data_IF_570021094866
#
_entry.id   IF_570021094866
#
_cell.length_a   1.000
_cell.length_b   1.000
_cell.length_c   1.000
_cell.angle_alpha   90.00
_cell.angle_beta   90.00
_cell.angle_gamma   90.00
#
_symmetry.space_group_name_H-M   'P 1'
#
loop_
_entity.id
_entity.type
_entity.pdbx_description
1 polymer ?
#
# COMPACT_ATOMS: atom_id res chain seq x y z
N UNK A 1 -18.25 17.86 -2.13
CA UNK A 1 -17.81 16.81 -0.35
C UNK A 1 -16.42 16.44 -0.61
N UNK A 2 -16.39 16.50 0.45
CA UNK A 2 -14.72 16.51 0.77
C UNK A 2 -14.49 14.80 0.14
N UNK A 3 -13.51 14.64 -0.59
CA UNK A 3 -13.24 13.40 -0.68
C UNK A 3 -12.14 12.84 -0.77
N UNK A 4 -11.34 13.57 -0.15
CA UNK A 4 -10.29 13.06 1.09
C UNK A 4 -9.78 11.76 1.76
N UNK A 5 -9.65 10.55 1.89
CA UNK A 5 -10.02 9.65 2.94
C UNK A 5 -8.46 10.35 3.95
N UNK A 6 -7.53 10.06 3.22
CA UNK A 6 -6.67 10.30 4.29
C UNK A 6 -5.44 11.36 3.48
N UNK A 7 -4.45 11.96 4.35
CA UNK A 7 -3.66 13.37 3.70
C UNK A 7 -2.41 13.14 4.67
N UNK A 8 -1.40 13.82 4.41
CA UNK A 8 0.17 14.46 5.00
C UNK A 8 -0.03 15.68 4.69
N UNK A 9 0.32 17.00 5.23
CA UNK A 9 0.51 18.19 4.88
C UNK A 9 2.06 18.43 5.15
N UNK A 10 2.81 18.80 4.48
CA UNK A 10 4.21 19.75 4.83
C UNK A 10 4.59 18.19 5.93
N UNK A 11 4.97 16.95 5.92
CA UNK A 11 5.36 15.97 6.48
C UNK A 11 7.22 16.51 6.20
N UNK A 12 7.89 16.35 7.39
CA UNK A 12 9.47 16.09 7.36
C UNK A 12 9.68 14.87 8.40
N UNK A 13 10.50 14.41 7.26
CA UNK A 13 11.46 12.98 8.84
C UNK A 13 12.70 12.75 8.81
N UNK A 14 13.27 12.80 9.58
CA UNK A 14 14.69 12.81 9.42
C UNK A 14 15.19 11.68 10.21
N UNK A 15 16.25 10.70 10.20
CA UNK A 15 16.85 10.12 10.88
C UNK A 15 18.62 10.28 11.35
N UNK A 16 18.75 10.73 12.44
CA UNK A 16 19.98 11.70 12.88
C UNK A 16 19.90 12.54 12.00
N UNK A 17 21.04 12.91 10.79
CA UNK A 17 21.33 13.95 10.05
C UNK A 17 20.40 13.91 8.77
N UNK A 18 20.25 12.88 8.38
CA UNK A 18 19.76 12.31 7.20
C UNK A 18 18.36 12.57 7.22
N UNK A 19 17.59 13.64 6.20
CA UNK A 19 16.28 13.95 6.12
C UNK A 19 15.97 12.93 4.92
N UNK A 20 14.63 12.27 5.45
CA UNK A 20 14.38 11.22 4.32
C UNK A 20 12.77 11.42 3.66
N UNK A 21 12.18 12.45 4.49
CA UNK A 21 11.33 13.41 4.14
C UNK A 21 11.58 14.82 4.00
N UNK A 22 11.03 15.32 2.74
CA UNK A 22 11.00 17.04 3.02
C UNK A 22 9.67 17.83 2.08
N UNK A 23 8.79 17.81 3.38
CA UNK A 23 7.65 18.76 3.55
C UNK A 23 6.81 17.97 2.53
N UNK A 24 6.57 16.49 2.26
CA UNK A 24 5.28 15.36 2.24
C UNK A 24 4.12 15.95 1.85
N UNK A 25 3.39 16.69 1.08
CA UNK A 25 2.10 16.59 1.04
C UNK A 25 1.60 15.44 0.01
N UNK A 26 0.22 14.84 0.58
CA UNK A 26 -0.17 14.36 -0.10
C UNK A 26 -1.32 13.96 0.25
N UNK A 27 -2.41 13.96 -0.74
CA UNK A 27 -3.93 13.90 -0.27
C UNK A 27 -4.12 12.20 -1.32
N UNK A 28 -4.72 11.08 -0.40
CA UNK A 28 -5.27 10.09 -0.89
C UNK A 28 -7.23 10.23 -1.15
N UNK A 29 -7.81 10.00 -1.84
CA UNK A 29 -9.36 10.33 -2.05
C UNK A 29 -9.88 9.05 -1.74
N UNK A 30 -11.33 8.87 -1.37
CA UNK A 30 -11.66 7.69 -1.54
C UNK A 30 -12.20 7.61 -2.96
N UNK A 31 -12.08 5.71 -3.09
CA UNK A 31 -12.40 5.57 -4.14
C UNK A 31 -11.39 5.05 -5.25
N UNK A 32 -10.28 5.75 -4.41
CA UNK A 32 -9.02 6.02 -5.68
C UNK A 32 -8.14 4.91 -5.57
N UNK A 33 -7.49 4.25 -6.89
CA UNK A 33 -5.91 3.61 -6.72
C UNK A 33 -5.02 4.65 -7.25
N UNK A 34 -4.39 5.04 -5.67
CA UNK A 34 -3.11 5.59 -5.86
C UNK A 34 -1.63 4.93 -5.86
N UNK A 35 -1.08 4.34 -6.36
CA UNK A 35 0.52 4.27 -6.97
C UNK A 35 1.31 5.21 -6.20
N UNK A 36 2.34 5.16 -5.69
CA UNK A 36 3.47 6.17 -4.87
C UNK A 36 4.71 5.21 -5.59
N UNK A 37 5.28 5.73 -6.76
CA UNK A 37 6.59 5.22 -6.74
C UNK A 37 7.83 6.25 -7.01
N UNK A 38 9.23 5.54 -6.88
CA UNK A 38 10.27 5.86 -7.29
C UNK A 38 11.25 4.98 -6.43
N UNK A 39 12.50 5.13 -6.45
CA UNK A 39 13.81 4.24 -6.41
C UNK A 39 13.64 3.93 -5.39
N UNK A 40 14.52 3.07 -4.61
CA UNK A 40 14.72 2.43 -3.91
C UNK A 40 15.50 3.19 -2.35
N UNK A 41 14.92 3.81 -1.70
CA UNK A 41 15.39 4.98 -0.28
C UNK A 41 14.82 6.15 -1.04
N UNK A 42 13.75 6.08 -1.67
CA UNK A 42 13.33 7.83 -1.79
C UNK A 42 12.20 8.34 -1.17
N UNK A 43 11.80 7.13 0.13
CA UNK A 43 11.08 7.53 0.88
C UNK A 43 9.50 7.18 1.29
N UNK A 44 9.30 6.23 -0.10
CA UNK A 44 8.09 5.78 0.15
C UNK A 44 7.48 5.10 1.18
N UNK A 45 8.07 3.88 1.73
CA UNK A 45 7.60 3.06 2.86
C UNK A 45 7.92 4.20 4.47
N UNK A 46 8.34 5.23 4.20
CA UNK A 46 8.94 5.96 5.35
C UNK A 46 7.30 7.21 5.34
N UNK A 47 7.07 7.24 4.04
CA UNK A 47 5.86 8.46 3.60
C UNK A 47 4.45 7.33 4.24
N UNK A 48 4.47 6.46 4.11
CA UNK A 48 3.32 5.21 4.47
C UNK A 48 3.09 5.60 6.07
N UNK A 49 4.52 4.82 6.47
CA UNK A 49 4.43 4.22 7.84
C UNK A 49 4.27 5.72 9.12
N UNK A 50 4.77 7.16 8.20
CA UNK A 50 3.95 8.22 8.75
C UNK A 50 2.63 8.60 8.81
N UNK A 51 2.10 8.48 7.58
CA UNK A 51 0.70 8.08 7.42
C UNK A 51 -0.28 7.74 8.59
N UNK A 52 0.33 6.12 8.61
CA UNK A 52 -0.22 5.61 9.45
C UNK A 52 0.42 5.53 10.97
N UNK A 53 1.23 6.73 11.16
CA UNK A 53 1.66 6.88 12.51
C UNK A 53 2.35 6.10 13.48
N UNK A 54 3.11 5.17 12.75
CA UNK A 54 3.89 3.84 13.19
C UNK A 54 5.61 4.69 12.75
N UNK A 55 5.62 5.37 12.26
CA UNK A 55 6.65 6.59 12.48
C UNK A 55 6.58 7.79 13.05
N UNK A 56 7.34 8.64 14.23
CA UNK A 56 6.75 9.83 14.28
C UNK A 56 7.48 10.92 13.34
N UNK A 57 7.16 11.68 12.48
CA UNK A 57 7.42 13.12 12.03
C UNK A 57 8.44 13.96 13.03
N UNK A 58 9.55 15.11 11.98
CA UNK A 58 10.07 16.19 12.54
C UNK A 58 8.79 17.44 13.04
N UNK A 59 7.97 17.78 11.35
CA UNK A 59 6.72 18.46 11.31
C UNK A 59 5.88 17.79 10.48
N UNK A 60 4.74 18.58 10.51
CA UNK A 60 3.91 18.79 9.53
C UNK A 60 2.46 17.84 10.46
N UNK A 61 1.32 17.38 9.33
CA UNK A 61 0.55 16.29 10.49
C UNK A 61 0.03 15.67 9.25
N UNK A 62 -0.87 14.73 10.00
CA UNK A 62 -1.20 13.65 8.96
C UNK A 62 -2.79 13.16 9.59
N UNK A 63 -3.60 12.95 8.73
CA UNK A 63 -5.30 12.18 8.93
C UNK A 63 -5.79 11.41 8.33
N UNK A 64 -6.20 10.39 9.11
CA UNK A 64 -7.08 9.87 8.29
C UNK A 64 -8.21 9.28 8.66
N UNK A 65 -9.07 9.29 7.93
CA UNK A 65 -10.46 9.34 7.83
C UNK A 65 -11.43 11.18 8.88
N UNK A 66 -10.30 12.12 8.71
CA UNK A 66 -10.56 13.04 9.22
C UNK A 66 -9.68 13.02 10.74
N UNK A 67 -9.51 11.96 11.34
CA UNK A 67 -9.30 12.33 12.20
C UNK A 67 -7.42 11.96 12.23
N UNK A 68 -6.76 13.25 13.36
CA UNK A 68 -5.13 13.29 13.32
C UNK A 68 -4.41 11.62 13.91
N UNK A 69 -3.52 11.69 13.37
CA UNK A 69 -2.78 10.09 13.36
C UNK A 69 -1.56 10.97 14.20
N UNK A 70 -1.09 9.87 14.95
CA UNK A 70 -1.42 8.43 15.19
C UNK A 70 -2.25 8.44 16.38
N UNK A 71 -3.66 7.59 15.98
CA UNK A 71 -4.69 7.25 16.21
C UNK A 71 -4.99 5.75 16.26
N UNK A 72 -5.59 4.98 17.63
CA UNK A 72 -5.58 3.77 17.55
C UNK A 72 -7.03 3.22 16.82
N UNK A 73 -7.83 4.40 16.62
CA UNK A 73 -9.27 4.19 16.80
C UNK A 73 -9.43 3.72 14.94
N UNK A 74 -8.58 4.27 14.55
CA UNK A 74 -8.99 4.13 12.59
C UNK A 74 -8.15 2.75 12.48
N UNK A 75 -7.47 2.33 13.06
CA UNK A 75 -6.56 1.04 12.78
C UNK A 75 -7.35 -0.01 12.23
N UNK A 76 -8.73 -0.22 13.28
CA UNK A 76 -9.48 -1.61 12.34
C UNK A 76 -10.85 -1.29 10.87
N UNK A 77 -10.12 0.00 10.38
CA UNK A 77 -10.86 0.53 8.77
C UNK A 77 -9.95 0.45 8.27
N UNK A 78 -8.15 0.20 8.23
CA UNK A 78 -6.88 -0.07 7.75
C UNK A 78 -6.48 -1.45 7.39
N UNK A 79 -6.54 -1.77 5.84
CA UNK A 79 -5.89 -2.79 5.52
C UNK A 79 -4.07 -2.23 5.15
N UNK A 80 -3.10 -3.24 5.99
CA UNK A 80 -1.29 -2.92 5.54
C UNK A 80 -0.91 -4.17 5.89
N UNK A 81 -0.17 -4.22 4.23
CA UNK A 81 0.94 -5.02 4.18
C UNK A 81 2.17 -4.43 3.95
N UNK A 82 2.99 -4.35 5.18
CA UNK A 82 4.39 -3.89 4.55
C UNK A 82 5.06 -5.03 4.04
N UNK A 83 6.76 -4.16 4.11
CA UNK A 83 7.67 -4.97 3.20
C UNK A 83 8.13 -5.75 4.00
N UNK A 84 8.21 -6.11 5.31
CA UNK A 84 8.71 -7.40 6.28
C UNK A 84 7.17 -8.18 6.29
N UNK A 85 7.31 -9.37 5.78
CA UNK A 85 5.79 -10.15 6.03
C UNK A 85 5.56 -10.40 8.20
N UNK A 86 4.58 -9.62 8.79
CA UNK A 86 4.26 -9.77 9.82
C UNK A 86 3.48 -11.20 10.17
N UNK A 87 4.15 -12.03 9.92
CA UNK A 87 3.48 -13.42 9.98
C UNK A 87 4.24 -14.17 11.34
N UNK A 88 3.44 -14.82 12.19
CA UNK A 88 3.72 -15.64 13.28
C UNK A 88 3.96 -17.38 12.25
N UNK A 89 5.22 -17.41 12.14
CA UNK A 89 6.05 -18.41 11.43
C UNK A 89 5.34 -19.61 12.05
N UNK A 90 5.56 -20.33 13.42
CA UNK A 90 5.00 -21.06 14.14
C UNK A 90 3.64 -21.83 14.04
N UNK A 91 3.00 -21.23 13.24
CA UNK A 91 1.39 -21.17 12.89
C UNK A 91 0.74 -21.61 11.76
N UNK A 92 0.16 -21.96 11.60
CA UNK A 92 -0.51 -22.27 10.26
C UNK A 92 -1.02 -20.90 9.62
N UNK A 93 -1.64 -20.97 8.41
CA UNK A 93 -2.20 -19.92 7.83
C UNK A 93 -3.36 -19.92 7.63
N UNK A 94 -4.21 -20.47 8.66
CA UNK A 94 -5.68 -20.80 9.14
C UNK A 94 -5.61 -19.52 10.31
N UNK A 95 -4.72 -20.29 11.10
CA UNK A 95 -4.98 -19.38 12.84
C UNK A 95 -3.56 -18.65 12.86
N UNK A 96 -2.80 -17.96 11.84
CA UNK A 96 -2.73 -16.39 11.30
C UNK A 96 -3.72 -15.66 10.70
N UNK A 97 -4.51 -16.09 10.11
CA UNK A 97 -5.61 -15.46 9.29
C UNK A 97 -6.63 -14.73 10.05
N UNK A 98 -7.25 -16.36 11.57
CA UNK A 98 -7.93 -16.41 12.43
C UNK A 98 -7.43 -14.99 13.33
N UNK A 99 -6.32 -15.02 13.53
CA UNK A 99 -5.67 -14.17 14.67
C UNK A 99 -5.81 -12.89 14.20
N UNK A 100 -5.86 -12.54 12.75
CA UNK A 100 -6.17 -10.96 12.52
C UNK A 100 -7.27 -10.65 12.13
N UNK A 101 -7.93 -11.74 11.92
CA UNK A 101 -9.02 -11.42 11.28
C UNK A 101 -10.22 -11.08 12.95
N UNK A 102 -9.92 -11.77 13.93
CA UNK A 102 -10.46 -11.16 15.29
C UNK A 102 -9.86 -10.25 15.69
N UNK A 103 -8.69 -9.64 15.08
CA UNK A 103 -8.23 -8.09 15.48
C UNK A 103 -8.95 -6.93 14.58
N UNK A 104 -9.52 -7.30 13.41
CA UNK A 104 -10.20 -7.45 12.53
C UNK A 104 -11.74 -6.63 12.77
N UNK A 105 -12.35 -7.47 14.15
CA UNK A 105 -13.46 -7.74 14.76
C UNK A 105 -14.50 -8.75 14.34
N UNK A 106 -14.07 -9.31 13.16
CA UNK A 106 -14.33 -10.60 12.57
C UNK A 106 -14.88 -11.56 13.53
N UNK A 107 -15.70 -12.19 13.28
CA UNK A 107 -16.49 -13.50 13.89
C UNK A 107 -17.20 -14.41 13.14
N UNK A 108 -17.38 -16.02 13.87
CA UNK A 108 -17.96 -16.82 13.11
C UNK A 108 -17.93 -17.00 11.46
N UNK A 109 -19.07 -17.04 11.10
CA UNK A 109 -19.15 -17.81 9.87
C UNK A 109 -18.63 -16.35 8.61
N UNK A 110 -18.27 -14.96 9.42
CA UNK A 110 -18.34 -13.67 8.54
C UNK A 110 -16.80 -14.52 8.15
N UNK A 111 -16.03 -14.14 9.39
CA UNK A 111 -14.54 -14.77 9.64
C UNK A 111 -14.44 -15.42 8.59
N UNK A 112 -14.64 -16.88 9.00
CA UNK A 112 -13.76 -18.08 7.94
C UNK A 112 -14.54 -17.71 6.62
N UNK A 113 -15.56 -16.78 5.83
CA UNK A 113 -15.87 -16.60 4.35
C UNK A 113 -14.91 -15.51 3.94
N UNK A 114 -14.39 -14.86 4.68
CA UNK A 114 -13.83 -13.52 4.51
C UNK A 114 -12.11 -14.37 4.34
N UNK A 115 -11.98 -15.34 5.20
CA UNK A 115 -10.60 -15.99 4.86
C UNK A 115 -10.82 -17.11 3.51
N UNK A 116 -11.50 -17.83 3.60
CA UNK A 116 -11.86 -18.34 1.85
C UNK A 116 -11.80 -17.48 0.57
N UNK A 117 -12.24 -16.56 0.53
CA UNK A 117 -12.33 -15.70 0.11
C UNK A 117 -10.97 -14.74 -0.17
N UNK A 118 -10.01 -14.29 0.33
CA UNK A 118 -8.99 -13.91 0.74
C UNK A 118 -7.64 -14.82 0.24
N UNK A 119 -7.62 -16.06 0.64
CA UNK A 119 -6.90 -17.26 0.47
C UNK A 119 -7.22 -17.90 -1.03
N UNK A 120 -8.32 -17.78 -1.73
CA UNK A 120 -8.38 -18.00 -3.34
C UNK A 120 -7.64 -16.74 -3.95
N UNK A 121 -8.04 -15.66 -3.71
CA UNK A 121 -7.62 -14.73 -4.03
C UNK A 121 -6.25 -14.54 -4.40
N UNK A 122 -5.56 -14.93 -3.36
CA UNK A 122 -4.22 -15.53 -3.65
C UNK A 122 -3.32 -16.28 -3.99
N UNK A 123 -4.31 -17.09 -3.93
CA UNK A 123 -4.07 -18.90 -4.75
C UNK A 123 -3.14 -19.90 -3.71
N UNK A 124 -3.81 -19.76 -2.51
CA UNK A 124 -3.12 -20.82 -1.46
C UNK A 124 -4.58 -21.57 -0.66
N UNK A 125 -5.52 -21.44 -1.22
CA UNK A 125 -6.91 -21.84 -0.17
C UNK A 125 -6.65 -23.59 0.26
N UNK A 126 -5.55 -24.24 -0.66
CA UNK A 126 -4.85 -25.27 -0.48
C UNK A 126 -3.80 -25.37 0.69
N UNK A 127 -3.49 -24.17 1.26
CA UNK A 127 -2.08 -24.03 2.28
C UNK A 127 -2.94 -24.02 3.63
N UNK A 128 -3.91 -24.17 4.53
CA UNK A 128 -4.53 -23.12 5.14
C UNK A 128 -4.13 -23.94 6.42
N UNK A 129 -3.98 -25.06 6.21
CA UNK A 129 -3.37 -26.01 8.07
C UNK A 129 -1.81 -26.33 7.49
N UNK A 130 -1.30 -25.97 6.72
CA UNK A 130 0.34 -25.73 6.53
C UNK A 130 0.86 -25.07 7.60
N UNK A 131 1.62 -24.92 8.31
CA UNK A 131 2.53 -23.70 8.91
C UNK A 131 3.15 -22.92 7.92
N UNK A 132 3.82 -21.25 8.71
CA UNK A 132 3.93 -20.23 7.70
C UNK A 132 5.14 -20.78 7.70
N UNK A 133 6.11 -21.65 8.69
CA UNK A 133 7.69 -21.35 8.34
C UNK A 133 8.17 -22.39 7.08
N UNK A 134 6.98 -23.48 6.47
CA UNK A 134 7.16 -24.11 5.55
C UNK A 134 7.09 -23.97 3.94
N UNK A 135 6.68 -21.95 4.38
CA UNK A 135 5.88 -21.49 3.07
C UNK A 135 7.14 -20.67 2.17
N UNK A 136 7.40 -21.01 1.10
CA UNK A 136 7.85 -20.02 0.21
C UNK A 136 8.43 -18.60 0.23
N UNK A 137 8.56 -17.47 0.09
CA UNK A 137 8.63 -16.30 0.55
C UNK A 137 7.73 -15.78 -0.19
N UNK A 138 7.26 -16.34 -1.77
CA UNK A 138 6.27 -15.94 -2.49
C UNK A 138 5.08 -16.06 -1.53
N UNK A 139 5.21 -17.43 -0.97
CA UNK A 139 4.03 -17.66 -0.17
C UNK A 139 3.50 -16.77 0.73
N UNK A 140 4.67 -16.48 1.97
CA UNK A 140 4.75 -15.57 3.01
C UNK A 140 3.67 -14.33 2.16
N UNK A 141 4.60 -13.98 1.18
CA UNK A 141 4.15 -12.21 0.38
C UNK A 141 2.73 -12.61 -0.06
N UNK A 142 2.31 -13.68 -0.41
CA UNK A 142 0.64 -13.84 -0.98
C UNK A 142 -0.34 -13.94 0.40
N UNK A 143 0.23 -14.46 1.39
CA UNK A 143 -0.91 -14.62 2.60
C UNK A 143 -0.86 -13.32 3.49
N UNK A 144 0.36 -12.48 3.34
CA UNK A 144 0.25 -11.24 4.24
C UNK A 144 -0.65 -10.32 3.24
N UNK A 145 -0.46 -10.17 1.99
CA UNK A 145 -1.93 -9.66 1.26
C UNK A 145 -3.52 -10.14 1.72
N UNK A 146 -2.98 -11.72 1.95
CA UNK A 146 -4.80 -12.00 2.19
C UNK A 146 -4.86 -11.46 3.41
N UNK A 147 -4.06 -11.66 4.79
CA UNK A 147 -4.18 -10.96 5.79
C UNK A 147 -5.01 -9.29 5.92
N UNK A 148 -3.96 -8.33 4.85
CA UNK A 148 -4.06 -7.19 4.59
C UNK A 148 -5.80 -6.75 4.18
N UNK A 149 -6.29 -8.08 3.43
CA UNK A 149 -7.70 -7.35 2.90
C UNK A 149 -8.73 -7.92 3.62
N UNK A 150 -8.85 -8.92 5.11
CA UNK A 150 -9.50 -9.17 5.99
C UNK A 150 -10.65 -7.85 6.44
N UNK A 151 -11.50 -8.15 6.63
CA UNK A 151 -12.37 -7.06 7.21
C UNK A 151 -12.63 -6.04 6.45
N UNK A 152 -12.35 -6.01 5.03
CA UNK A 152 -12.78 -5.04 3.83
C UNK A 152 -12.36 -3.81 4.34
N UNK A 153 -11.12 -3.18 5.08
CA UNK A 153 -10.90 -2.25 5.18
C UNK A 153 -11.80 -1.12 4.36
N UNK A 154 -11.72 0.38 4.52
CA UNK A 154 -12.12 1.57 3.81
C UNK A 154 -10.34 1.98 3.07
N UNK A 155 -9.68 1.78 3.96
CA UNK A 155 -8.22 1.83 2.99
C UNK A 155 -7.28 0.98 3.25
N UNK A 156 -7.32 0.47 1.77
CA UNK A 156 -5.66 -0.44 1.90
C UNK A 156 -4.08 -0.01 1.77
N UNK A 157 -3.29 -0.14 2.16
CA UNK A 157 -1.77 0.12 1.74
C UNK A 157 -1.59 -1.00 1.69
N UNK A 158 -0.28 -1.32 1.17
CA UNK A 158 0.21 -2.71 0.18
C UNK A 158 1.87 -1.74 -0.03
N UNK A 159 2.64 -1.68 0.57
CA UNK A 159 4.05 -1.66 0.48
C UNK A 159 5.05 -2.83 -0.60
N UNK A 160 5.07 -2.21 -2.02
CA UNK A 160 5.32 -2.96 -2.80
C UNK A 160 5.00 -4.88 -2.66
N UNK A 161 3.29 -5.01 -2.94
CA UNK A 161 2.61 -6.27 -2.72
C UNK A 161 2.52 -7.46 -3.76
N UNK A 162 3.29 -7.15 -5.09
CA UNK A 162 4.01 -8.17 -6.00
C UNK A 162 5.24 -8.91 -6.35
N UNK A 163 6.01 -8.34 -5.64
CA UNK A 163 7.40 -8.12 -5.68
C UNK A 163 7.40 -9.29 -5.35
N UNK A 164 8.38 -10.61 -6.28
CA UNK A 164 8.67 -11.96 -6.41
C UNK A 164 7.30 -12.66 -6.45
N UNK A 165 6.31 -12.18 -6.94
CA UNK A 165 5.09 -12.76 -7.25
C UNK A 165 4.91 -13.06 -8.99
N UNK A 166 4.45 -14.25 -9.61
CA UNK A 166 4.31 -14.33 -11.10
C UNK A 166 3.44 -14.14 -11.75
N UNK A 167 3.90 -13.34 -12.69
CA UNK A 167 2.91 -12.62 -13.63
C UNK A 167 1.43 -12.82 -13.82
N UNK A 168 0.74 -14.01 -13.91
CA UNK A 168 -0.27 -14.12 -14.04
C UNK A 168 -0.90 -14.12 -12.43
N UNK A 169 -0.62 -14.58 -11.96
CA UNK A 169 -1.06 -14.21 -10.41
C UNK A 169 -1.34 -12.47 -10.32
N UNK A 170 0.16 -12.13 -10.75
CA UNK A 170 0.61 -10.73 -10.43
C UNK A 170 -0.92 -9.93 -11.23
N UNK A 171 -1.32 -10.05 -12.46
CA UNK A 171 -2.26 -9.67 -12.83
C UNK A 171 -3.61 -9.78 -12.66
N UNK A 172 -3.77 -11.41 -11.92
CA UNK A 172 -5.01 -11.55 -10.80
C UNK A 172 -5.42 -10.68 -9.47
N UNK A 173 -4.09 -10.02 -9.09
CA UNK A 173 -4.16 -9.45 -7.58
C UNK A 173 -4.38 -8.09 -8.53
N UNK A 174 -3.69 -7.37 -8.91
CA UNK A 174 -4.63 -6.39 -9.44
C UNK A 174 -5.67 -5.74 -10.27
N UNK A 175 -6.18 -7.14 -10.76
CA UNK A 175 -7.41 -6.60 -11.38
C UNK A 175 -8.79 -6.78 -10.15
N UNK A 176 -8.01 -7.66 -8.83
CA UNK A 176 -8.99 -7.54 -7.60
C UNK A 176 -8.68 -6.38 -6.82
N UNK A 177 -7.68 -5.68 -6.79
CA UNK A 177 -7.37 -3.96 -6.37
C UNK A 177 -8.36 -3.44 -7.16
N UNK A 178 -8.41 -3.26 -8.13
CA UNK A 178 -9.67 -2.58 -9.05
C UNK A 178 -10.92 -3.02 -8.30
N UNK A 179 -11.32 -4.01 -8.56
CA UNK A 179 -12.42 -4.52 -8.32
C UNK A 179 -12.49 -3.55 -6.65
N UNK A 180 -11.68 -3.72 -5.76
CA UNK A 180 -12.20 -3.17 -4.44
C UNK A 180 -12.33 -2.02 -4.59
N UNK A 181 -11.59 -1.40 -5.57
CA UNK A 181 -11.94 0.40 -5.24
C UNK A 181 -13.22 0.79 -6.45
N UNK A 182 -13.85 -0.39 -7.39
CA UNK A 182 -14.86 -0.11 -8.27
C UNK A 182 -16.08 -0.47 -6.69
N UNK A 183 -15.55 -0.74 -5.41
CA UNK A 183 -16.73 -1.08 -4.76
C UNK A 183 -16.49 0.42 -3.63
N UNK A 184 -16.12 1.07 -4.11
CA UNK A 184 -15.44 2.49 -3.12
C UNK A 184 -14.50 2.54 -1.87
N UNK A 185 -13.89 1.57 -2.34
CA UNK A 185 -12.75 1.11 -1.11
C UNK A 185 -11.39 2.10 -1.84
N UNK A 186 -10.67 2.40 -0.70
CA UNK A 186 -9.60 3.05 -1.60
C UNK A 186 -8.13 2.76 -1.09
N UNK A 187 -7.18 2.39 -2.18
CA UNK A 187 -5.90 1.46 -2.16
C UNK A 187 -4.66 2.65 -2.57
N UNK A 188 -3.51 2.07 -1.66
CA UNK A 188 -2.62 2.54 -2.08
C UNK A 188 -1.30 1.94 -2.29
N UNK A 189 -1.20 1.73 -3.24
CA UNK A 189 0.26 1.03 -3.74
C UNK A 189 1.53 1.63 -3.60
N UNK A 190 2.77 0.71 -2.89
CA UNK A 190 4.35 1.51 -3.30
C UNK A 190 4.97 0.60 -4.36
N UNK A 191 5.13 1.33 -5.34
CA UNK A 191 6.16 -0.22 -6.42
C UNK A 191 7.12 0.63 -7.07
N UNK A 192 8.28 -0.13 -7.32
CA UNK A 192 9.60 0.31 -7.71
C UNK A 192 8.87 -0.11 -9.40
N UNK A 193 7.75 -1.21 -9.91
CA UNK A 193 7.74 -1.79 -11.06
C UNK A 193 6.93 -0.48 -11.65
N UNK A 194 7.52 0.44 -13.03
CA UNK A 194 6.78 0.74 -13.47
C UNK A 194 5.62 0.79 -14.58
N UNK A 195 5.48 -0.34 -14.55
CA UNK A 195 4.16 -0.77 -15.63
C UNK A 195 2.87 -1.01 -14.49
N UNK A 196 3.48 -1.20 -13.27
CA UNK A 196 2.09 -1.16 -12.03
C UNK A 196 1.55 0.09 -12.18
N UNK A 197 1.99 1.24 -12.26
CA UNK A 197 1.98 2.65 -12.17
C UNK A 197 0.68 2.93 -13.34
N UNK A 198 0.77 2.26 -14.02
CA UNK A 198 0.20 2.28 -15.77
C UNK A 198 -1.29 2.22 -15.06
N UNK A 199 -1.52 1.38 -13.57
CA UNK A 199 -2.78 0.46 -13.91
C UNK A 199 -3.72 1.31 -12.36
N UNK A 200 -2.95 2.60 -11.90
CA UNK A 200 -3.62 2.73 -10.82
C UNK A 200 -4.25 4.37 -11.43
N UNK A 201 -5.19 4.91 -10.75
CA UNK A 201 -5.82 5.85 -11.17
C UNK A 201 -5.36 7.21 -11.39
N UNK A 202 -4.30 7.79 -9.87
CA UNK A 202 -3.70 8.49 -9.85
C UNK A 202 -2.14 7.76 -9.53
N UNK A 203 -0.93 8.60 -9.59
CA UNK A 203 0.26 8.53 -9.43
C UNK A 203 1.22 9.13 -8.40
N UNK A 204 2.14 9.03 -7.73
CA UNK A 204 2.47 9.98 -7.20
C UNK A 204 4.03 9.67 -7.28
N UNK A 205 5.05 10.56 -7.79
CA UNK A 205 6.67 10.22 -8.05
C UNK A 205 7.16 10.78 -6.71
N UNK A 206 7.77 10.20 -5.99
CA UNK A 206 8.76 10.56 -5.39
C UNK A 206 10.06 10.36 -4.88
N UNK A 207 10.74 11.38 -5.09
CA UNK A 207 11.57 11.46 -5.53
C UNK A 207 12.76 11.97 -4.56
N UNK A 208 13.84 11.76 -4.19
CA UNK A 208 14.38 12.45 -3.15
C UNK A 208 13.73 13.01 -1.68
N UNK A 209 12.94 12.29 -0.88
CA UNK A 209 12.11 12.87 -0.23
C UNK A 209 11.12 13.73 -0.13
N UNK A 210 10.45 14.09 -1.94
CA UNK A 210 9.75 14.84 -2.02
C UNK A 210 8.66 14.34 -2.93
N UNK A 211 7.50 14.29 -2.75
CA UNK A 211 6.84 14.47 -3.89
C UNK A 211 6.48 15.09 -5.14
N UNK A 212 7.20 15.29 -6.15
CA UNK A 212 7.96 15.96 -7.45
C UNK A 212 6.16 16.16 -8.03
N UNK A 213 5.32 15.10 -8.11
CA UNK A 213 4.27 14.93 -8.96
C UNK A 213 3.16 14.30 -8.34
N UNK A 214 1.88 14.67 -8.74
CA UNK A 214 0.92 13.52 -8.22
C UNK A 214 -0.22 13.71 -9.57
N UNK A 215 -0.49 12.92 -10.13
CA UNK A 215 -1.39 12.81 -11.19
C UNK A 215 -1.90 11.50 -11.72
N UNK A 216 -2.96 11.22 -12.47
CA UNK A 216 -3.18 10.62 -13.56
C UNK A 216 -1.90 10.33 -14.35
N UNK A 217 -2.04 8.99 -14.65
CA UNK A 217 -0.87 8.43 -15.76
C UNK A 217 -0.50 8.89 -16.52
N UNK A 218 -1.95 9.55 -17.47
CA UNK A 218 -2.05 9.94 -18.49
C UNK A 218 -1.68 11.52 -18.73
N UNK A 219 -1.60 12.12 -17.85
CA UNK A 219 -1.64 13.79 -17.47
C UNK A 219 0.01 13.89 -17.21
N UNK A 220 0.77 12.95 -16.53
CA UNK A 220 1.85 12.73 -15.97
C UNK A 220 3.00 12.06 -17.60
N UNK A 221 2.51 11.38 -18.29
CA UNK A 221 3.19 11.52 -19.51
C UNK A 221 2.87 12.59 -20.57
N UNK A 222 1.51 13.36 -20.64
CA UNK A 222 1.64 14.42 -21.19
C UNK A 222 2.65 15.77 -20.57
N UNK A 223 2.85 15.63 -19.04
CA UNK A 223 3.74 16.80 -18.77
C UNK A 223 5.02 16.45 -18.92
N UNK A 224 5.32 15.48 -18.90
CA UNK A 224 6.69 15.11 -19.01
C UNK A 224 7.24 15.22 -20.96
N UNK A 225 5.85 15.15 -21.77
CA UNK A 225 6.52 14.74 -23.10
C UNK A 225 7.08 13.18 -23.55
N UNK A 226 6.25 12.03 -22.88
CA UNK A 226 6.90 10.64 -22.76
C UNK A 226 5.69 9.96 -23.27
N UNK A 227 5.91 8.74 -23.64
CA UNK A 227 5.02 7.53 -24.01
C UNK A 227 4.64 6.87 -22.98
N UNK A 228 5.66 6.50 -21.68
CA UNK A 228 5.55 5.76 -20.37
C UNK A 228 5.87 6.06 -19.30
N UNK A 229 5.00 5.85 -18.25
CA UNK A 229 5.44 6.44 -16.93
C UNK A 229 7.32 6.34 -16.66
N UNK A 230 7.62 5.10 -16.91
CA UNK A 230 9.12 5.22 -16.68
C UNK A 230 10.15 6.32 -17.35
N UNK A 231 9.82 6.63 -18.40
CA UNK A 231 10.55 7.59 -19.46
C UNK A 231 10.14 9.02 -18.35
N UNK A 232 8.83 9.42 -18.36
CA UNK A 232 8.51 10.34 -17.66
C UNK A 232 9.20 10.67 -16.04
N UNK A 233 9.15 9.23 -15.60
CA UNK A 233 9.65 8.90 -14.09
C UNK A 233 11.21 9.35 -14.42
N UNK A 234 12.08 8.75 -15.03
CA UNK A 234 13.20 9.26 -15.70
C UNK A 234 13.50 11.03 -16.06
N UNK A 235 13.20 11.33 -16.42
CA UNK A 235 12.62 13.24 -16.75
C UNK A 235 12.62 13.92 -15.49
N UNK A 236 11.67 13.14 -14.18
CA UNK A 236 11.46 13.84 -13.31
C UNK A 236 12.69 13.93 -12.51
N UNK A 237 13.44 12.66 -12.46
CA UNK A 237 14.57 12.42 -11.73
C UNK A 237 15.54 13.60 -11.99
N UNK A 238 16.03 14.06 -13.06
CA UNK A 238 16.64 14.42 -14.26
C UNK A 238 16.77 15.87 -13.38
N UNK A 239 15.12 16.82 -13.68
CA UNK A 239 14.54 17.58 -13.25
C UNK A 239 14.88 17.96 -11.82
N UNK A 240 14.53 16.87 -11.20
CA UNK A 240 15.10 17.38 -9.50
C UNK A 240 16.50 17.18 -9.32
N UNK A 241 17.59 16.90 -9.92
CA UNK A 241 18.46 16.92 -9.76
C UNK A 241 19.64 18.65 -10.39
N UNK A 242 18.87 19.25 -11.28
CA UNK A 242 19.12 20.57 -11.93
C UNK A 242 18.41 21.69 -10.78
#
# INVERSE_FOLDING_TARGET
MDRSIASLYEVVKSYGTHKVLNRITLEINRGELLGLIGPSGSGKTTTIKCLLGMENFDSGSAEIFKQKIPNRQVLNKIGYMGQTDALYENLTAYENLDFFGHLSELKGKELEDNIKKNMSLVDLENTLNKKVNQFSGGMKRRLSLAMALLGQPDLIILDEPTVGIDPKLRNQIWTQLKNIVDKGKSVVVTTHVMDEAERCDKVGLIIEGRLFALDTPKNLKKKFNTDTIEEGFIKAEEASLS
#
